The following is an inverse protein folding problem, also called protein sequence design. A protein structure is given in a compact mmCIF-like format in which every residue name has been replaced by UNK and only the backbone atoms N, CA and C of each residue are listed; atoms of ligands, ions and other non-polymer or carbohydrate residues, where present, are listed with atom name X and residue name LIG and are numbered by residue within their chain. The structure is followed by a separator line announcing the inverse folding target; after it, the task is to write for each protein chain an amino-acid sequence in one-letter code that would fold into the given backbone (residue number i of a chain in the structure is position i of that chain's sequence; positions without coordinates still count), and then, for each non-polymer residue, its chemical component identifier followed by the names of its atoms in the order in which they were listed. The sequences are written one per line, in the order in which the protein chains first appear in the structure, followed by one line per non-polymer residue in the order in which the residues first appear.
data_IF_071491246820
#
_entry.id   IF_071491246820
#
_cell.length_a   1.000
_cell.length_b   1.000
_cell.length_c   1.000
_cell.angle_alpha   90.00
_cell.angle_beta   90.00
_cell.angle_gamma   90.00
#
_symmetry.space_group_name_H-M   'P 1'
#
loop_
_entity.id
_entity.type
_entity.pdbx_description
1 polymer ?
#
# COMPACT_ATOMS: atom_id res chain seq x y z
N UNK A 1 -43.25 -25.34 16.58
CA UNK A 1 -42.89 -25.62 15.33
C UNK A 1 -43.53 -25.45 13.95
N UNK A 2 -45.02 -25.26 13.95
CA UNK A 2 -45.48 -25.33 13.05
C UNK A 2 -46.25 -23.85 12.90
N UNK A 3 -45.55 -22.58 14.10
CA UNK A 3 -45.55 -21.21 13.64
C UNK A 3 -44.71 -20.49 13.33
N UNK A 4 -43.76 -21.29 12.95
CA UNK A 4 -42.21 -20.56 12.55
C UNK A 4 -42.50 -20.53 10.48
N UNK A 5 -42.81 -21.94 9.77
CA UNK A 5 -43.35 -21.87 8.87
C UNK A 5 -44.21 -21.20 8.34
N UNK A 6 -45.46 -20.46 8.84
CA UNK A 6 -46.03 -19.89 8.17
C UNK A 6 -45.58 -17.94 8.30
N UNK A 7 -44.32 -18.16 9.42
CA UNK A 7 -44.15 -16.62 9.02
C UNK A 7 -43.09 -16.03 8.27
N UNK A 8 -42.37 -17.35 7.53
CA UNK A 8 -41.57 -17.05 6.56
C UNK A 8 -42.24 -17.36 5.04
N UNK A 9 -43.56 -18.15 4.93
CA UNK A 9 -44.14 -17.97 3.61
C UNK A 9 -44.75 -16.62 3.59
N UNK A 10 -45.10 -15.36 4.85
CA UNK A 10 -45.67 -14.48 3.91
C UNK A 10 -44.90 -13.15 4.01
N UNK A 11 -43.15 -13.55 4.00
CA UNK A 11 -42.19 -12.38 3.17
C UNK A 11 -42.16 -12.52 1.81
N UNK A 12 -43.71 -12.37 1.47
CA UNK A 12 -43.65 -12.07 0.24
C UNK A 12 -42.78 -11.51 -0.53
N UNK A 13 -42.14 -11.94 -1.73
CA UNK A 13 -42.13 -11.64 -3.34
C UNK A 13 -41.12 -10.30 -3.83
N UNK A 14 -41.58 -9.34 -2.76
CA UNK A 14 -40.46 -8.08 -2.70
C UNK A 14 -39.15 -7.78 -2.70
N UNK A 15 -38.34 -9.17 -2.16
CA UNK A 15 -36.91 -8.98 -1.96
C UNK A 15 -35.90 -9.91 -3.24
N UNK A 16 -36.67 -10.57 -3.66
CA UNK A 16 -36.10 -11.60 -4.80
C UNK A 16 -35.73 -10.72 -5.85
N UNK A 17 -36.48 -9.67 -6.78
CA UNK A 17 -35.58 -8.88 -8.01
C UNK A 17 -34.44 -7.89 -7.41
N UNK A 18 -34.51 -7.87 -6.03
CA UNK A 18 -33.46 -6.71 -5.19
C UNK A 18 -31.86 -7.48 -4.88
N UNK A 19 -32.39 -8.84 -4.56
CA UNK A 19 -31.01 -10.02 -4.38
C UNK A 19 -30.77 -10.40 -5.71
N UNK A 20 -31.60 -10.51 -6.44
CA UNK A 20 -31.22 -11.13 -8.14
C UNK A 20 -30.56 -9.80 -9.12
N UNK A 21 -30.77 -8.57 -8.38
CA UNK A 21 -29.90 -7.51 -9.05
C UNK A 21 -28.52 -7.30 -8.48
N UNK A 22 -28.69 -7.45 -6.67
CA UNK A 22 -27.13 -7.61 -6.36
C UNK A 22 -26.27 -8.75 -6.61
N UNK A 23 -26.72 -10.06 -7.18
CA UNK A 23 -26.02 -11.33 -7.62
C UNK A 23 -25.54 -10.83 -8.79
N UNK A 24 -26.21 -10.34 -9.58
CA UNK A 24 -26.16 -9.68 -10.98
C UNK A 24 -25.14 -8.75 -11.33
N UNK A 25 -24.52 -7.65 -9.81
CA UNK A 25 -23.53 -6.90 -9.96
C UNK A 25 -22.60 -7.31 -9.43
N UNK A 26 -22.66 -8.25 -8.89
CA UNK A 26 -21.40 -9.46 -8.17
C UNK A 26 -20.47 -10.33 -9.39
N UNK A 27 -21.46 -10.90 -10.18
CA UNK A 27 -21.29 -11.27 -10.96
C UNK A 27 -20.79 -10.56 -12.34
N UNK A 28 -21.35 -9.59 -12.41
CA UNK A 28 -20.97 -8.10 -13.35
C UNK A 28 -19.78 -7.65 -13.27
N UNK A 29 -19.44 -7.37 -11.77
CA UNK A 29 -18.42 -7.22 -10.51
C UNK A 29 -17.01 -7.38 -11.14
N UNK A 30 -17.18 -9.38 -10.96
CA UNK A 30 -16.37 -10.40 -11.39
C UNK A 30 -16.06 -10.42 -12.74
N UNK A 31 -16.84 -10.32 -13.81
CA UNK A 31 -15.89 -10.11 -15.16
C UNK A 31 -14.90 -8.96 -15.85
N UNK A 32 -14.77 -7.91 -14.99
CA UNK A 32 -13.93 -7.31 -15.27
C UNK A 32 -12.44 -7.68 -14.90
N UNK A 33 -11.34 -7.76 -15.95
CA UNK A 33 -10.06 -7.58 -15.82
C UNK A 33 -9.58 -8.66 -15.56
N UNK A 34 -9.51 -9.56 -16.81
CA UNK A 34 -8.57 -10.36 -17.48
C UNK A 34 -9.12 -9.90 -18.67
N UNK A 35 -8.88 -9.07 -19.53
CA UNK A 35 -8.08 -8.67 -21.06
C UNK A 35 -6.74 -8.54 -20.67
N UNK A 36 -6.09 -9.93 -20.45
CA UNK A 36 -5.18 -9.77 -21.62
C UNK A 36 -4.40 -8.79 -21.75
N UNK A 37 -4.06 -7.77 -22.02
CA UNK A 37 -3.43 -7.44 -23.13
C UNK A 37 -1.89 -7.60 -22.91
N UNK A 38 -2.22 -8.61 -23.96
CA UNK A 38 -0.39 -9.11 -25.07
C UNK A 38 0.02 -7.45 -25.23
N UNK A 39 1.13 -6.98 -23.83
CA UNK A 39 1.83 -5.61 -24.64
C UNK A 39 2.83 -6.83 -25.37
N UNK A 40 2.27 -6.15 -26.72
CA UNK A 40 3.95 -6.60 -27.19
C UNK A 40 5.12 -6.36 -26.83
N UNK A 41 6.41 -7.03 -26.74
CA UNK A 41 7.24 -6.64 -26.22
C UNK A 41 7.82 -5.15 -26.52
N UNK A 42 7.85 -4.47 -25.91
CA UNK A 42 8.66 -3.10 -26.43
C UNK A 42 10.20 -3.08 -26.34
N UNK A 43 10.92 -4.59 -26.95
CA UNK A 43 12.71 -4.67 -26.82
C UNK A 43 12.68 -5.63 -27.60
N UNK A 44 14.03 -5.66 -27.45
CA UNK A 44 14.86 -6.79 -28.24
C UNK A 44 16.17 -7.41 -27.54
N UNK A 45 16.38 -8.78 -27.28
CA UNK A 45 16.91 -9.49 -27.01
C UNK A 45 18.44 -9.83 -27.92
N UNK A 46 19.64 -9.23 -27.43
CA UNK A 46 20.72 -9.40 -27.65
C UNK A 46 22.02 -9.32 -27.43
N UNK A 47 23.01 -9.61 -27.90
CA UNK A 47 24.36 -9.57 -27.07
C UNK A 47 24.93 -8.19 -26.64
N UNK A 48 25.02 -8.26 -25.40
CA UNK A 48 25.66 -6.87 -24.33
C UNK A 48 26.92 -7.03 -24.40
N UNK A 49 27.64 -5.59 -25.03
CA UNK A 49 28.98 -5.50 -24.71
C UNK A 49 29.22 -3.54 -24.50
N UNK A 50 29.03 -3.73 -23.72
CA UNK A 50 29.34 -2.21 -23.34
C UNK A 50 29.82 -1.77 -21.65
N UNK A 51 29.54 -1.01 -20.85
CA UNK A 51 30.28 -0.59 -19.71
C UNK A 51 29.67 -1.04 -18.44
N UNK A 52 28.20 -2.30 -18.67
CA UNK A 52 28.26 -3.35 -17.93
C UNK A 52 28.69 -4.71 -18.01
N UNK A 53 29.52 -5.00 -19.10
CA UNK A 53 30.07 -5.80 -20.03
C UNK A 53 30.95 -6.80 -18.67
N UNK A 54 31.67 -5.88 -18.03
CA UNK A 54 32.45 -6.68 -16.96
C UNK A 54 31.64 -7.35 -15.44
N UNK A 55 30.53 -6.93 -15.52
CA UNK A 55 29.65 -7.01 -13.93
C UNK A 55 28.21 -8.03 -14.96
N UNK A 56 27.93 -8.13 -16.17
CA UNK A 56 26.98 -8.66 -16.27
C UNK A 56 27.17 -10.18 -16.75
N UNK A 57 28.12 -10.65 -16.86
CA UNK A 57 28.68 -11.94 -17.52
C UNK A 57 28.10 -11.93 -19.07
N UNK A 58 29.27 -11.60 -20.08
CA UNK A 58 28.96 -10.96 -21.29
C UNK A 58 28.40 -12.49 -22.28
N UNK A 59 28.33 -13.68 -21.95
CA UNK A 59 27.75 -14.95 -22.27
C UNK A 59 25.70 -14.37 -22.85
N UNK A 60 25.74 -14.40 -22.22
CA UNK A 60 24.14 -14.01 -22.43
C UNK A 60 23.22 -13.07 -22.91
N UNK A 61 22.25 -13.03 -23.71
CA UNK A 61 21.20 -11.93 -24.58
C UNK A 61 21.03 -10.91 -23.08
N UNK A 62 20.71 -9.92 -23.44
CA UNK A 62 19.78 -8.96 -23.13
C UNK A 62 19.23 -7.94 -23.32
N UNK A 63 17.63 -7.86 -22.09
CA UNK A 63 16.47 -6.97 -22.95
C UNK A 63 17.09 -5.91 -23.25
N UNK A 64 16.81 -5.03 -24.66
CA UNK A 64 16.74 -4.04 -24.93
C UNK A 64 15.71 -3.27 -25.15
N UNK A 65 15.16 -2.46 -24.09
CA UNK A 65 14.16 -1.70 -24.20
C UNK A 65 13.97 -0.59 -25.65
N UNK A 66 13.05 -1.08 -27.12
CA UNK A 66 13.28 -0.18 -28.06
C UNK A 66 12.58 1.23 -28.00
N UNK A 67 11.91 1.48 -27.62
CA UNK A 67 11.80 2.79 -26.75
C UNK A 67 12.68 3.51 -26.47
N UNK A 68 14.11 3.23 -25.76
CA UNK A 68 15.06 3.80 -25.70
C UNK A 68 16.54 3.80 -26.32
N UNK A 69 16.49 2.64 -27.25
CA UNK A 69 17.42 2.07 -27.56
C UNK A 69 18.70 1.81 -27.02
N UNK A 70 19.83 1.00 -27.59
CA UNK A 70 21.13 1.29 -26.91
C UNK A 70 21.72 2.06 -26.21
N UNK A 71 22.08 3.03 -26.78
CA UNK A 71 22.75 4.12 -26.83
C UNK A 71 22.24 4.86 -25.52
N UNK A 72 20.86 5.20 -25.25
CA UNK A 72 20.21 5.91 -23.83
C UNK A 72 20.06 4.54 -23.12
N UNK A 73 20.21 3.19 -23.11
CA UNK A 73 19.84 2.67 -22.22
C UNK A 73 21.25 2.31 -21.65
N UNK A 74 22.45 2.50 -22.41
CA UNK A 74 23.90 2.35 -21.79
C UNK A 74 24.47 3.94 -21.15
N UNK A 75 23.77 5.33 -22.00
CA UNK A 75 23.73 6.50 -21.10
C UNK A 75 23.13 6.14 -19.64
N UNK A 76 21.83 6.05 -19.62
CA UNK A 76 21.06 5.26 -18.04
C UNK A 76 21.75 4.72 -17.25
N UNK A 77 22.63 3.66 -17.48
CA UNK A 77 24.11 2.90 -17.06
C UNK A 77 24.93 3.01 -16.67
N UNK A 78 25.38 4.61 -16.96
CA UNK A 78 26.43 4.87 -17.07
C UNK A 78 26.23 6.63 -15.47
N UNK A 79 25.08 7.08 -15.87
CA UNK A 79 24.46 7.51 -14.63
C UNK A 79 24.20 6.91 -13.39
N UNK A 80 23.70 5.97 -13.49
CA UNK A 80 23.02 5.34 -12.97
C UNK A 80 24.93 4.36 -11.37
N UNK A 81 25.91 4.30 -12.55
CA UNK A 81 26.87 3.73 -12.26
C UNK A 81 27.86 5.21 -11.35
N UNK A 82 27.39 6.18 -11.86
CA UNK A 82 27.92 7.29 -11.30
C UNK A 82 27.22 8.10 -10.16
N UNK A 83 25.50 7.78 -10.02
CA UNK A 83 25.27 7.76 -8.81
C UNK A 83 25.81 6.71 -7.85
N UNK A 84 26.06 5.43 -8.02
CA UNK A 84 26.46 4.51 -6.99
C UNK A 84 27.77 5.43 -6.45
N UNK A 85 28.94 5.27 -7.12
CA UNK A 85 30.05 6.05 -6.70
C UNK A 85 29.67 7.27 -6.12
N UNK A 86 28.83 8.38 -6.21
CA UNK A 86 28.50 9.65 -5.07
C UNK A 86 28.03 8.72 -3.86
N UNK A 87 27.64 7.59 -3.69
CA UNK A 87 27.00 7.36 -2.67
C UNK A 87 27.88 6.98 -1.63
N UNK A 88 28.86 6.73 -2.32
CA UNK A 88 29.66 5.34 -1.56
C UNK A 88 31.05 6.52 -1.56
N UNK A 89 31.13 7.94 -1.89
CA UNK A 89 32.18 8.17 -2.03
C UNK A 89 32.95 8.51 -0.93
N UNK A 90 32.21 8.46 0.59
CA UNK A 90 31.98 8.96 1.75
C UNK A 90 31.92 7.65 2.22
N UNK A 91 31.46 6.51 2.20
CA UNK A 91 31.12 4.80 2.87
C UNK A 91 32.51 4.77 2.66
N UNK A 92 33.29 3.26 3.49
CA UNK A 92 34.06 3.07 3.70
C UNK A 92 33.45 1.16 3.09
N UNK A 93 31.93 1.19 2.63
CA UNK A 93 31.66 -0.08 2.47
C UNK A 93 31.71 -0.16 1.09
N UNK A 94 32.50 -1.06 0.38
CA UNK A 94 33.06 -1.43 -0.86
C UNK A 94 32.12 -2.29 -1.09
N UNK A 95 31.76 -3.22 -0.45
CA UNK A 95 31.05 -4.64 -0.30
C UNK A 95 29.91 -4.43 -1.41
N UNK A 96 28.95 -3.19 -0.77
CA UNK A 96 27.68 -2.87 -0.89
C UNK A 96 28.13 -2.01 -2.37
N UNK A 97 28.93 -1.31 -2.12
CA UNK A 97 29.23 0.07 -3.59
C UNK A 97 29.47 -1.17 -4.63
N UNK A 98 29.91 -2.47 -4.88
CA UNK A 98 29.92 -3.39 -5.96
C UNK A 98 28.83 -4.12 -6.32
N UNK A 99 27.87 -4.47 -4.88
CA UNK A 99 26.77 -5.32 -5.43
C UNK A 99 25.71 -4.12 -5.86
N UNK A 100 25.64 -2.86 -5.69
CA UNK A 100 24.99 -1.66 -6.27
C UNK A 100 25.03 -1.47 -7.66
N UNK A 101 26.56 -1.64 -7.64
CA UNK A 101 27.03 -1.50 -9.12
C UNK A 101 26.09 -2.60 -10.01
N UNK A 102 26.51 -3.70 -9.70
CA UNK A 102 26.20 -5.01 -10.36
C UNK A 102 24.73 -4.95 -10.65
N UNK A 103 24.18 -4.65 -9.74
CA UNK A 103 22.19 -4.80 -9.37
C UNK A 103 21.46 -3.24 -10.07
N UNK A 104 22.54 -2.05 -10.58
CA UNK A 104 22.20 -1.16 -11.51
C UNK A 104 22.59 -1.71 -12.93
N UNK A 105 23.80 -2.53 -13.41
CA UNK A 105 23.67 -2.83 -14.40
C UNK A 105 23.06 -4.32 -14.89
N UNK A 106 22.36 -5.05 -13.63
CA UNK A 106 21.34 -6.00 -14.18
C UNK A 106 19.80 -5.77 -14.43
N UNK A 107 20.21 -4.50 -13.83
CA UNK A 107 18.87 -4.02 -14.25
C UNK A 107 18.52 -3.17 -15.09
N UNK A 108 19.43 -2.59 -15.92
CA UNK A 108 19.01 -1.74 -17.01
C UNK A 108 19.46 -2.23 -17.68
N UNK A 109 20.22 -3.57 -18.02
CA UNK A 109 20.01 -5.11 -18.75
C UNK A 109 19.84 -6.44 -18.22
N UNK A 110 18.66 -6.25 -18.30
CA UNK A 110 17.61 -7.75 -18.06
C UNK A 110 17.89 -8.61 -18.82
N UNK A 111 17.97 -10.07 -17.90
CA UNK A 111 17.76 -11.59 -18.76
C UNK A 111 16.99 -11.41 -19.83
N UNK A 112 17.46 -11.98 -21.06
CA UNK A 112 16.46 -13.12 -21.56
C UNK A 112 15.99 -13.65 -21.64
N UNK A 113 14.70 -14.37 -21.67
CA UNK A 113 14.21 -15.74 -21.82
C UNK A 113 14.41 -16.63 -22.77
N UNK A 114 14.12 -17.81 -23.23
CA UNK A 114 14.46 -18.62 -23.64
C UNK A 114 13.55 -18.03 -25.13
N UNK A 115 12.15 -17.42 -25.19
CA UNK A 115 11.45 -16.40 -25.75
C UNK A 115 11.81 -15.29 -26.47
N UNK A 116 12.85 -14.55 -25.87
CA UNK A 116 13.44 -13.53 -26.13
C UNK A 116 12.67 -12.36 -25.11
N UNK A 117 11.60 -12.78 -24.18
CA UNK A 117 11.25 -11.49 -23.21
C UNK A 117 12.00 -11.21 -22.63
N UNK A 118 12.25 -10.52 -21.71
CA UNK A 118 12.28 -9.49 -20.22
C UNK A 118 12.27 -10.74 -19.38
N UNK A 119 13.56 -11.31 -18.65
CA UNK A 119 12.64 -11.74 -17.46
C UNK A 119 13.07 -11.08 -16.31
N UNK A 120 11.78 -11.50 -15.12
CA UNK A 120 11.51 -10.44 -13.94
C UNK A 120 12.91 -11.06 -12.87
N UNK A 121 13.29 -10.36 -11.68
CA UNK A 121 14.07 -11.07 -10.96
C UNK A 121 13.26 -11.67 -9.67
N UNK A 122 13.80 -12.24 -9.03
CA UNK A 122 13.15 -12.80 -8.27
C UNK A 122 12.79 -12.20 -6.82
N UNK A 123 11.67 -11.91 -6.05
CA UNK A 123 11.59 -11.39 -4.98
C UNK A 123 12.59 -11.53 -3.92
N UNK A 124 13.21 -12.93 -3.72
CA UNK A 124 14.46 -13.15 -2.41
C UNK A 124 15.53 -12.42 -3.06
N UNK A 125 15.68 -12.19 -4.16
CA UNK A 125 16.93 -11.47 -4.28
C UNK A 125 16.60 -9.99 -3.81
N UNK A 126 15.45 -9.13 -4.36
CA UNK A 126 15.11 -7.84 -3.90
C UNK A 126 15.23 -8.08 -2.34
N UNK A 127 14.22 -8.74 -1.49
CA UNK A 127 14.56 -9.02 -0.03
C UNK A 127 16.36 -8.81 0.46
N UNK A 128 16.91 -9.71 -0.26
CA UNK A 128 18.14 -9.74 0.00
C UNK A 128 18.77 -8.60 -0.39
N UNK A 129 18.57 -7.97 -1.25
CA UNK A 129 19.51 -6.52 -1.73
C UNK A 129 19.16 -6.08 -0.61
N UNK A 130 17.97 -5.40 -0.23
CA UNK A 130 17.43 -4.65 0.99
C UNK A 130 18.21 -4.96 2.32
N UNK A 131 18.58 -6.52 2.60
CA UNK A 131 19.04 -6.52 4.10
C UNK A 131 20.54 -5.90 4.32
N UNK A 132 21.39 -6.44 3.10
CA UNK A 132 22.84 -6.11 3.05
C UNK A 132 23.11 -4.92 2.43
N UNK A 133 21.62 -3.75 1.67
CA UNK A 133 22.77 -2.99 0.94
C UNK A 133 21.24 -1.58 1.23
N UNK A 134 20.44 -1.64 2.04
CA UNK A 134 19.05 -0.87 1.67
C UNK A 134 19.10 0.48 1.98
N UNK A 135 19.79 1.02 2.45
CA UNK A 135 19.51 2.52 2.61
C UNK A 135 20.77 3.14 0.97
N UNK A 136 21.49 2.11 0.23
CA UNK A 136 22.10 2.82 -0.95
C UNK A 136 21.49 2.25 -2.20
N UNK A 137 20.42 0.77 -1.71
CA UNK A 137 19.31 0.91 -2.96
C UNK A 137 18.04 1.30 -2.83
N UNK A 138 17.65 2.21 -1.79
CA UNK A 138 16.82 3.17 -1.62
C UNK A 138 17.19 4.38 -2.93
N UNK A 139 18.63 5.02 -2.74
CA UNK A 139 18.94 5.95 -3.44
C UNK A 139 19.11 5.86 -4.71
N UNK A 140 19.86 4.37 -4.63
CA UNK A 140 19.73 3.98 -6.64
C UNK A 140 18.29 3.92 -6.99
N UNK A 141 17.72 3.38 -6.26
CA UNK A 141 15.98 3.15 -6.99
C UNK A 141 15.12 5.26 -7.31
N UNK A 142 15.82 5.60 -6.22
CA UNK A 142 15.25 7.27 -6.55
C UNK A 142 15.94 8.10 -7.66
N UNK A 143 17.63 7.51 -7.63
CA UNK A 143 18.40 8.21 -8.55
C UNK A 143 17.47 7.27 -9.74
N UNK A 144 17.18 6.23 -10.35
CA UNK A 144 17.00 5.78 -11.15
C UNK A 144 15.81 6.68 -11.95
N UNK A 145 14.39 6.40 -11.00
CA UNK A 145 13.67 7.50 -11.08
C UNK A 145 13.48 8.87 -11.69
N UNK A 146 14.69 9.67 -10.84
CA UNK A 146 14.84 10.52 -11.54
C UNK A 146 15.57 10.83 -12.69
N UNK A 147 16.77 9.96 -13.27
CA UNK A 147 17.04 9.87 -14.52
C UNK A 147 16.30 9.58 -15.29
N UNK A 148 15.39 8.64 -14.92
CA UNK A 148 14.21 7.78 -15.93
C UNK A 148 13.20 9.05 -16.26
N UNK A 149 12.82 9.85 -15.25
CA UNK A 149 11.56 10.76 -15.17
C UNK A 149 11.31 11.47 -16.91
N UNK A 150 9.99 10.98 -17.73
CA UNK A 150 9.50 11.26 -18.98
C UNK A 150 10.02 10.16 -19.87
N UNK A 151 11.07 9.70 -19.16
CA UNK A 151 11.65 8.03 -20.44
C UNK A 151 11.19 7.06 -20.40
N UNK A 152 11.32 6.27 -19.65
CA UNK A 152 10.46 5.07 -19.55
C UNK A 152 9.09 5.21 -18.37
N UNK A 153 8.38 3.64 -18.84
CA UNK A 153 7.55 3.72 -17.71
C UNK A 153 8.24 3.32 -16.15
N UNK A 154 8.01 3.88 -15.25
CA UNK A 154 7.91 3.86 -13.95
C UNK A 154 8.58 2.48 -13.12
N UNK A 155 7.92 1.38 -14.18
CA UNK A 155 7.99 0.23 -13.61
C UNK A 155 9.38 -0.16 -14.64
N UNK A 156 10.33 0.00 -14.92
CA UNK A 156 12.19 0.04 -15.17
C UNK A 156 12.50 -0.60 -13.32
N UNK A 157 11.77 0.60 -12.59
CA UNK A 157 12.54 0.41 -10.95
C UNK A 157 11.35 -0.02 -10.32
N UNK A 158 11.35 -1.78 -10.39
CA UNK A 158 10.34 -2.46 -9.72
C UNK A 158 10.98 -3.24 -8.79
N UNK A 159 11.47 -2.42 -7.69
CA UNK A 159 12.60 -2.03 -6.54
C UNK A 159 12.17 -1.84 -5.08
N UNK A 160 10.55 -0.57 -5.60
CA UNK A 160 9.95 0.09 -4.98
C UNK A 160 9.39 -0.92 -3.97
N UNK A 161 8.66 -1.79 -4.21
CA UNK A 161 8.21 -3.09 -3.33
C UNK A 161 8.39 -4.30 -3.62
N UNK A 162 9.49 -5.20 -2.67
CA UNK A 162 10.19 -6.03 -3.63
C UNK A 162 8.84 -7.52 -3.55
N UNK A 163 7.40 -7.31 -2.85
CA UNK A 163 6.27 -8.08 -3.09
C UNK A 163 5.01 -8.34 -4.16
N UNK A 164 5.94 -7.19 -5.42
CA UNK A 164 5.36 -7.23 -6.38
C UNK A 164 6.05 -8.17 -7.39
N UNK A 165 7.20 -8.53 -6.80
CA UNK A 165 8.12 -9.65 -7.62
C UNK A 165 7.83 -11.28 -7.23
N UNK A 166 8.30 -12.01 -8.35
CA UNK A 166 7.36 -13.57 -8.11
C UNK A 166 8.30 -14.02 -7.51
N UNK A 167 8.04 -14.78 -6.69
CA UNK A 167 9.17 -15.84 -5.64
C UNK A 167 9.40 -16.74 -6.48
N UNK A 168 10.34 -17.42 -6.25
CA UNK A 168 11.11 -19.06 -7.09
C UNK A 168 10.19 -19.90 -6.51
N UNK A 169 9.52 -19.75 -5.62
CA UNK A 169 8.42 -21.01 -5.04
C UNK A 169 7.41 -20.95 -5.46
N UNK A 170 6.86 -19.45 -6.23
CA UNK A 170 5.36 -20.02 -6.26
C UNK A 170 5.05 -20.40 -7.51
N UNK A 171 5.43 -21.54 -8.35
CA UNK A 171 5.29 -21.65 -9.65
C UNK A 171 5.53 -23.28 -10.09
N UNK A 172 5.14 -23.68 -9.76
CA UNK A 172 4.99 -25.46 -9.91
C UNK A 172 5.29 -25.96 -11.68
N UNK A 173 6.13 -25.87 -11.49
CA UNK A 173 7.03 -26.45 -13.16
C UNK A 173 7.95 -25.41 -13.97
N UNK A 174 7.58 -24.32 -13.91
CA UNK A 174 7.99 -22.70 -14.73
C UNK A 174 8.52 -21.99 -13.73
N UNK A 175 9.89 -21.99 -13.72
CA UNK A 175 10.71 -20.39 -12.94
C UNK A 175 10.16 -19.20 -13.60
N UNK A 176 9.48 -18.48 -13.46
CA UNK A 176 9.13 -17.59 -13.57
C UNK A 176 9.91 -16.11 -13.84
N UNK A 177 10.63 -16.32 -12.33
CA UNK A 177 11.88 -15.21 -12.48
C UNK A 177 12.79 -15.53 -12.44
N UNK A 178 14.14 -15.08 -12.70
CA UNK A 178 15.47 -15.59 -13.09
C UNK A 178 16.51 -14.40 -11.65
N UNK A 179 17.16 -16.11 -10.42
CA UNK A 179 17.86 -15.24 -9.18
C UNK A 179 19.43 -14.55 -10.07
N UNK A 180 19.57 -13.12 -9.43
CA UNK A 180 20.78 -12.29 -9.64
C UNK A 180 21.80 -13.36 -9.33
N UNK A 181 22.86 -13.32 -10.31
CA UNK A 181 23.91 -14.88 -9.82
C UNK A 181 25.22 -14.31 -9.20
N UNK A 182 25.11 -12.74 -8.39
CA UNK A 182 26.22 -12.53 -7.67
C UNK A 182 25.99 -12.70 -6.48
N UNK A 183 24.27 -13.10 -6.51
CA UNK A 183 23.72 -12.68 -4.84
C UNK A 183 23.49 -14.40 -4.44
N UNK A 184 24.58 -14.32 -3.31
CA UNK A 184 24.07 -15.75 -2.65
C UNK A 184 23.33 -15.62 -1.15
N UNK A 185 22.39 -15.84 -1.64
CA UNK A 185 20.97 -16.07 -1.09
C UNK A 185 20.69 -16.99 0.09
N UNK A 186 20.84 -16.60 1.15
CA UNK A 186 20.72 -17.83 2.00
C UNK A 186 19.31 -18.88 1.77
N UNK A 187 19.63 -19.92 2.09
CA UNK A 187 18.69 -20.83 1.29
C UNK A 187 17.01 -20.85 2.76
N UNK A 188 16.90 -19.94 3.49
CA UNK A 188 16.34 -19.87 4.58
C UNK A 188 14.98 -18.22 4.23
N UNK A 189 15.50 -17.72 3.36
CA UNK A 189 14.42 -16.48 2.61
C UNK A 189 13.53 -16.57 1.98
N UNK A 190 13.36 -18.18 1.07
CA UNK A 190 12.23 -18.63 0.08
C UNK A 190 10.79 -19.05 0.64
N UNK A 191 11.23 -18.81 2.06
CA UNK A 191 9.66 -19.78 3.15
C UNK A 191 9.33 -18.36 3.85
N UNK A 192 8.83 -16.96 3.00
CA UNK A 192 7.35 -16.42 3.55
C UNK A 192 6.89 -17.41 4.20
N UNK A 193 7.24 -17.23 5.87
CA UNK A 193 5.82 -18.10 6.31
C UNK A 193 4.80 -16.86 6.01
N UNK A 194 4.08 -17.11 5.09
CA UNK A 194 2.54 -17.03 4.50
C UNK A 194 1.81 -17.18 5.80
N UNK A 195 1.20 -16.04 6.53
CA UNK A 195 0.33 -16.82 7.47
C UNK A 195 -0.09 -17.81 7.32
N UNK A 196 0.07 -19.13 7.73
CA UNK A 196 -1.00 -19.86 8.00
C UNK A 196 -2.35 -20.22 7.51
N UNK A 197 -2.73 -21.04 6.64
CA UNK A 197 -4.25 -20.32 6.38
C UNK A 197 -5.24 -21.03 7.63
N UNK A 198 -4.52 -21.62 8.44
CA UNK A 198 -5.66 -21.51 9.44
C UNK A 198 -5.00 -20.41 10.39
N UNK A 199 -4.17 -19.58 10.40
CA UNK A 199 -4.13 -18.59 11.18
C UNK A 199 -5.09 -17.19 10.16
N UNK A 200 -5.28 -17.20 9.66
CA UNK A 200 -6.09 -16.18 8.57
C UNK A 200 -7.72 -16.39 8.97
N UNK A 201 -7.78 -18.21 8.98
CA UNK A 201 -9.32 -18.53 9.04
C UNK A 201 -9.37 -18.46 10.58
N UNK A 202 -8.68 -17.81 11.28
CA UNK A 202 -8.74 -18.07 12.89
C UNK A 202 -8.92 -16.15 13.16
N UNK A 203 -8.27 -15.38 12.62
CA UNK A 203 -8.41 -13.93 12.04
C UNK A 203 -9.99 -13.63 11.59
N UNK A 204 -10.47 -14.16 10.45
CA UNK A 204 -11.39 -13.99 10.41
C UNK A 204 -12.88 -14.49 10.77
N UNK A 205 -12.97 -15.36 11.93
CA UNK A 205 -13.78 -15.72 12.21
C UNK A 205 -14.27 -15.33 13.77
N UNK A 206 -12.49 -15.11 14.62
CA UNK A 206 -12.71 -14.90 16.03
C UNK A 206 -12.84 -13.07 15.79
N UNK A 207 -12.40 -12.46 15.01
CA UNK A 207 -12.01 -11.04 15.23
C UNK A 207 -13.75 -10.58 14.72
N UNK A 208 -14.65 -11.24 13.68
CA UNK A 208 -16.29 -10.88 14.17
C UNK A 208 -16.69 -11.21 15.29
N UNK A 209 -16.62 -11.79 15.74
CA UNK A 209 -17.33 -12.86 17.27
C UNK A 209 -16.95 -12.02 18.16
N UNK A 210 -15.71 -11.59 18.67
CA UNK A 210 -15.46 -10.60 19.33
C UNK A 210 -16.02 -9.40 19.40
N UNK A 211 -16.12 -8.81 18.41
CA UNK A 211 -17.27 -7.42 18.10
C UNK A 211 -18.28 -7.45 18.31
N UNK A 212 -18.83 -8.87 17.52
CA UNK A 212 -20.47 -9.22 17.69
C UNK A 212 -20.60 -9.24 19.18
N UNK A 213 -19.85 -9.63 20.34
CA UNK A 213 -19.86 -10.16 21.58
C UNK A 213 -19.95 -9.02 21.95
N UNK A 214 -19.16 -7.63 22.10
CA UNK A 214 -18.70 -6.20 22.05
C UNK A 214 -20.10 -5.27 22.13
N UNK A 215 -20.90 -6.05 20.82
CA UNK A 215 -22.13 -5.12 20.43
C UNK A 215 -23.24 -5.45 21.38
N UNK A 216 -23.17 -7.27 21.94
CA UNK A 216 -24.37 -7.50 22.42
C UNK A 216 -24.40 -7.14 24.17
N UNK A 217 -22.80 -6.88 24.54
CA UNK A 217 -22.75 -6.53 26.35
C UNK A 217 -22.87 -4.76 26.12
N UNK A 218 -22.48 -4.06 25.23
CA UNK A 218 -23.09 -2.88 24.96
C UNK A 218 -24.40 -2.71 25.12
N UNK A 219 -24.94 -3.08 24.21
CA UNK A 219 -26.85 -3.25 24.03
C UNK A 219 -27.45 -3.85 25.67
N UNK A 220 -27.21 -4.95 26.25
CA UNK A 220 -27.21 -5.49 27.40
C UNK A 220 -26.73 -4.07 28.50
N UNK A 221 -25.72 -3.51 28.50
CA UNK A 221 -25.60 -2.75 29.48
C UNK A 221 -26.43 -1.21 29.27
N UNK A 222 -26.30 -0.67 28.30
CA UNK A 222 -27.57 -0.31 27.88
C UNK A 222 -28.79 -0.51 28.43
N UNK A 223 -30.18 -1.89 28.31
CA UNK A 223 -31.04 -2.27 28.46
C UNK A 223 -30.99 -2.48 30.35
N UNK A 224 -29.77 -3.01 31.05
CA UNK A 224 -29.66 -2.48 32.27
C UNK A 224 -29.92 -0.96 33.04
N UNK A 225 -28.81 -0.58 32.50
CA UNK A 225 -28.81 1.29 33.07
C UNK A 225 -29.91 2.10 32.77
N UNK A 226 -31.28 1.57 31.78
CA UNK A 226 -32.51 2.07 31.37
C UNK A 226 -33.15 1.25 32.78
N UNK A 227 -33.18 0.12 33.31
CA UNK A 227 -34.28 -0.50 34.20
C UNK A 227 -33.65 0.28 35.51
N UNK A 228 -32.63 0.27 35.90
CA UNK A 228 -32.38 0.95 36.90
C UNK A 228 -32.61 2.43 37.45
N UNK A 229 -32.80 3.26 36.23
CA UNK A 229 -33.44 4.56 36.18
C UNK A 229 -35.41 4.37 36.78
N UNK A 230 -35.60 3.68 35.89
CA UNK A 230 -37.17 3.45 36.17
C UNK A 230 -37.62 3.11 37.70
N UNK A 231 -36.54 2.12 38.33
CA UNK A 231 -36.82 1.84 39.59
C UNK A 231 -36.57 2.75 40.68
N UNK A 232 -36.10 4.06 40.49
CA UNK A 232 -35.28 5.22 41.44
C UNK A 232 -36.59 6.26 41.26
N UNK A 233 -37.69 5.92 40.70
CA UNK A 233 -39.09 7.04 40.34
C UNK A 233 -39.56 6.85 41.34
N UNK A 234 -39.53 5.75 42.04
CA UNK A 234 -40.69 5.14 42.66
C UNK A 234 -40.76 5.25 45.01
N UNK A 235 -39.37 5.90 45.23
CA UNK A 235 -39.62 6.51 46.27
C UNK A 235 -39.44 7.99 46.09
N UNK A 236 -40.31 8.74 46.36
CA UNK A 236 -40.36 10.18 46.45
C UNK A 236 -41.98 10.26 46.94
N UNK A 237 -42.56 9.70 48.14
CA UNK A 237 -43.75 10.29 48.25
C UNK A 237 -44.26 10.42 49.70
N UNK A 238 -43.16 11.56 50.33
CA UNK A 238 -43.92 12.08 51.45
C UNK A 238 -43.06 13.70 51.71
N UNK A 239 -44.07 14.75 51.41
CA UNK A 239 -44.59 15.95 52.16
C UNK A 239 -43.42 16.82 51.97
N UNK A 240 -44.24 17.98 51.19
CA UNK A 240 -43.86 19.39 51.56
C UNK A 240 -44.15 20.40 50.31
N UNK A 241 -44.92 20.84 50.52
CA UNK A 241 -45.26 22.29 49.84
C UNK A 241 -43.80 23.66 50.08
N UNK A 242 -43.61 23.53 49.07
CA UNK A 242 -42.86 25.12 48.92
C UNK A 242 -43.06 25.23 46.92
N UNK A 243 -43.73 26.34 46.23
CA UNK A 243 -43.12 26.74 45.24
C UNK A 243 -41.70 27.46 44.66
N UNK A 244 -40.76 26.40 44.28
CA UNK A 244 -39.93 26.99 43.58
C UNK A 244 -39.35 26.77 42.53
N UNK A 245 -39.22 28.35 41.73
CA UNK A 245 -38.67 28.89 40.41
C UNK A 245 -37.78 27.78 39.40
N UNK A 246 -38.74 28.20 38.06
CA UNK A 246 -39.27 27.25 36.94
C UNK A 246 -38.18 28.14 36.17
N UNK A 247 -36.58 28.37 36.12
CA UNK A 247 -35.37 29.40 35.25
C UNK A 247 -34.23 28.29 35.48
N UNK A 248 -33.90 27.35 35.84
CA UNK A 248 -32.93 26.64 35.46
C UNK A 248 -32.79 25.59 34.13
N UNK A 249 -33.07 25.95 33.27
CA UNK A 249 -33.52 24.90 32.19
C UNK A 249 -32.75 25.54 30.75
N UNK A 250 -31.97 26.32 30.84
CA UNK A 250 -31.24 27.42 29.94
C UNK A 250 -29.58 26.84 28.97
N UNK A 251 -29.14 26.50 29.93
CA UNK A 251 -27.67 26.36 29.73
C UNK A 251 -26.91 24.92 29.05
N UNK A 252 -27.75 24.22 28.11
CA UNK A 252 -27.56 23.10 27.01
C UNK A 252 -26.86 23.73 26.35
N UNK A 253 -26.04 24.98 26.38
CA UNK A 253 -25.20 24.96 25.10
C UNK A 253 -25.25 24.08 24.47
N UNK A 254 -25.35 23.82 22.99
CA UNK A 254 -24.89 22.96 22.30
C UNK A 254 -23.65 22.45 22.13
N UNK A 255 -23.06 21.37 21.81
CA UNK A 255 -21.67 21.39 21.81
C UNK A 255 -21.55 21.42 20.18
N UNK A 256 -22.94 22.00 19.07
CA UNK A 256 -22.42 22.31 18.18
C UNK A 256 -21.59 23.88 18.14
N UNK A 257 -22.22 24.71 18.71
CA UNK A 257 -21.82 25.97 18.82
C UNK A 257 -20.15 26.49 19.21
N UNK A 258 -20.08 25.03 20.50
CA UNK A 258 -18.51 24.77 20.35
C UNK A 258 -17.38 24.83 19.54
N UNK A 259 -17.71 23.83 18.71
CA UNK A 259 -17.14 23.63 17.39
C UNK A 259 -17.18 24.37 16.45
N UNK A 260 -17.92 25.89 16.42
CA UNK A 260 -18.04 26.83 15.53
C UNK A 260 -17.07 27.69 15.96
N UNK A 261 -16.50 27.99 17.29
CA UNK A 261 -15.19 28.90 17.43
C UNK A 261 -14.09 27.84 17.80
N UNK A 262 -13.84 27.11 17.19
CA UNK A 262 -12.25 26.53 16.99
C UNK A 262 -11.93 26.84 15.70
N UNK A 263 -12.19 28.11 15.37
CA UNK A 263 -11.52 28.93 14.31
C UNK A 263 -9.82 28.97 14.77
N UNK A 264 -9.25 28.14 14.37
CA UNK A 264 -7.87 28.02 14.34
C UNK A 264 -7.31 29.31 13.90
N UNK A 265 -6.76 30.31 15.32
CA UNK A 265 -6.23 31.56 14.63
C UNK A 265 -5.49 31.59 13.22
N UNK A 266 -5.24 32.22 12.29
CA UNK A 266 -4.58 32.04 10.93
C UNK A 266 -3.17 32.50 11.72
N UNK A 267 -2.80 32.71 12.32
CA UNK A 267 -1.20 32.83 12.72
C UNK A 267 -0.59 31.21 12.87
N UNK A 268 -1.33 30.13 13.33
CA UNK A 268 -0.76 28.91 13.20
C UNK A 268 -1.46 27.98 12.24
N UNK A 269 -2.11 28.88 11.35
CA UNK A 269 -2.39 27.57 9.43
C UNK A 269 -0.41 28.59 8.43
N UNK A 270 -0.22 29.63 9.18
CA UNK A 270 0.64 30.37 8.59
C UNK A 270 1.70 29.63 8.81
N UNK A 271 2.28 28.98 10.09
CA UNK A 271 3.33 28.12 10.49
C UNK A 271 3.16 26.85 9.82
N UNK A 272 2.04 26.21 10.01
CA UNK A 272 2.31 25.05 9.18
C UNK A 272 2.16 24.77 7.58
N UNK A 273 2.20 26.01 6.68
CA UNK A 273 2.34 26.43 5.58
C UNK A 273 3.61 26.66 4.88
N UNK A 274 4.17 27.13 6.05
CA UNK A 274 6.06 27.95 6.18
C UNK A 274 6.78 26.76 6.47
N UNK A 275 6.32 25.48 6.78
CA UNK A 275 7.20 24.37 7.16
C UNK A 275 6.72 23.86 5.83
N UNK A 276 5.44 23.03 5.29
CA UNK A 276 5.24 22.72 3.76
C UNK A 276 6.50 23.57 2.94
N UNK A 277 6.33 24.69 2.85
CA UNK A 277 7.01 25.67 1.63
C UNK A 277 8.44 25.29 1.64
N UNK A 278 9.39 25.27 3.04
CA UNK A 278 10.46 25.15 3.09
C UNK A 278 11.06 23.64 3.30
N UNK A 279 10.25 22.65 2.93
CA UNK A 279 10.20 21.04 2.10
C UNK A 279 9.82 21.30 0.91
N UNK A 280 9.69 22.35 0.11
CA UNK A 280 9.91 22.33 -1.08
C UNK A 280 8.72 21.32 -2.20
N UNK A 281 7.46 21.14 -1.21
CA UNK A 281 5.97 20.23 -1.65
C UNK A 281 5.03 21.20 -1.99
N UNK A 282 5.20 22.33 -2.28
CA UNK A 282 3.96 23.25 -2.94
C UNK A 282 4.57 24.51 -3.67
N UNK A 283 4.23 24.24 -4.89
CA UNK A 283 3.88 26.13 -5.51
C UNK A 283 2.55 26.11 -5.89
N UNK A 284 1.57 25.70 -4.72
CA UNK A 284 0.55 26.77 -5.13
C UNK A 284 -0.39 27.42 -4.46
N UNK A 285 -0.92 28.83 -5.44
CA UNK A 285 -1.32 29.98 -4.94
C UNK A 285 -2.08 29.41 -3.52
N UNK A 286 -1.87 30.33 -2.38
CA UNK A 286 -2.95 30.03 -1.06
C UNK A 286 -4.30 30.49 -1.43
N UNK A 287 -4.86 31.18 -2.18
CA UNK A 287 -6.68 31.49 -2.43
C UNK A 287 -7.16 30.47 -2.64
N UNK A 288 -7.06 29.01 -2.56
CA UNK A 288 -8.00 27.84 -2.90
C UNK A 288 -7.73 26.59 -2.31
N UNK A 289 -7.45 27.15 -0.96
CA UNK A 289 -7.46 25.54 -0.24
C UNK A 289 -8.36 25.84 1.51
N UNK A 290 -9.76 24.83 0.91
CA UNK A 290 -10.59 24.53 1.50
C UNK A 290 -10.65 23.45 2.54
N UNK A 291 -9.55 22.61 2.42
CA UNK A 291 -9.27 21.54 3.30
C UNK A 291 -7.81 21.49 3.59
N UNK A 292 -6.89 21.14 4.57
CA UNK A 292 -5.38 21.03 5.15
C UNK A 292 -5.38 19.30 5.44
N UNK A 293 -6.36 18.74 4.75
CA UNK A 293 -6.27 17.66 4.98
C UNK A 293 -5.29 16.38 4.25
N UNK A 294 -4.69 17.53 2.94
CA UNK A 294 -3.77 16.65 2.58
C UNK A 294 -2.41 16.83 2.95
N UNK A 295 -2.04 18.09 3.66
CA UNK A 295 -0.73 18.08 3.69
C UNK A 295 0.03 16.80 5.53
N UNK A 296 -1.20 16.67 6.17
CA UNK A 296 -1.36 15.79 7.49
C UNK A 296 -1.04 14.37 6.98
N UNK A 297 -1.51 13.51 5.39
CA UNK A 297 -0.81 12.08 4.92
C UNK A 297 0.54 12.09 4.86
N UNK A 298 1.28 13.29 4.59
CA UNK A 298 2.82 13.42 3.80
C UNK A 298 3.77 13.17 5.46
N UNK A 299 3.59 13.36 6.22
CA UNK A 299 3.66 13.80 7.96
C UNK A 299 3.94 12.88 8.47
N UNK A 300 3.01 11.59 8.30
CA UNK A 300 3.08 10.29 9.07
C UNK A 300 4.15 9.43 8.25
#
# INVERSE_FOLDING_TARGET
MRRVEEMVASMGLTYKPLLSMLLLCIVMGLQETQVATMHSPTGVCQHYNGICSSRLNSTEHRHINSSLGMNETERVAVRLLKAVESIYEKKKDNSCKETLKKTACFFVFPFCSAQDTKLEYCREDCNHLFEICGDGLNQIVGAGKLILDGQLSRDVFGFDECNDLKSAADTSGNTTCKHLPFLDIPRKMGESEGLSKDVIIIIAVVVPLAVFLLILCGLHHRRMSKKASLHSIHYENEKGDKAVSKDRLSNVVSMRDRIQEWKVAPSELTELVDICKSRGVLDIPVDNIDSVTDCLNIVS
#
